data_IF_436626114086
#
_entry.id   IF_436626114086
#
_cell.length_a   1.000
_cell.length_b   1.000
_cell.length_c   1.000
_cell.angle_alpha   90.00
_cell.angle_beta   90.00
_cell.angle_gamma   90.00
#
_symmetry.space_group_name_H-M   'P 1'
#
loop_
_entity.id
_entity.type
_entity.pdbx_description
1 polymer ?
#
# COMPACT_ATOMS: atom_id res chain seq x y z
N UNK A 1 -11.18 15.20 3.28
CA UNK A 1 -10.02 13.91 2.92
C UNK A 1 -10.49 12.92 3.43
N UNK A 2 -10.19 11.44 3.38
CA UNK A 2 -10.21 10.65 4.16
C UNK A 2 -8.60 10.44 4.75
N UNK A 3 -9.07 10.34 6.27
CA UNK A 3 -7.74 10.12 6.81
C UNK A 3 -7.82 8.35 6.88
N UNK A 4 -6.63 8.14 7.03
CA UNK A 4 -6.31 6.47 6.86
C UNK A 4 -5.41 6.54 8.20
N UNK A 5 -5.44 5.02 8.93
CA UNK A 5 -5.18 5.15 10.42
C UNK A 5 -3.83 3.79 10.17
N UNK A 6 -2.97 3.89 10.82
CA UNK A 6 -2.10 2.52 11.24
C UNK A 6 -2.83 1.74 11.41
N UNK A 7 -2.55 0.58 10.49
CA UNK A 7 -2.95 -0.58 10.07
C UNK A 7 -4.07 -1.28 9.13
N UNK A 8 -4.48 -0.04 8.56
CA UNK A 8 -5.89 0.22 7.47
C UNK A 8 -5.27 -0.47 6.46
N UNK A 9 -6.15 -1.64 5.90
CA UNK A 9 -6.24 -2.54 4.99
C UNK A 9 -6.50 -1.43 3.57
N UNK A 10 -6.06 -1.40 2.37
CA UNK A 10 -5.87 -0.22 1.74
C UNK A 10 -5.97 -0.80 0.35
N UNK A 11 -6.06 -0.11 -1.13
CA UNK A 11 -5.85 -0.38 -2.16
C UNK A 11 -5.71 0.92 -3.01
N UNK A 12 -4.94 0.57 -3.99
CA UNK A 12 -4.31 1.53 -4.82
C UNK A 12 -5.23 2.09 -6.04
N UNK A 13 -5.25 3.27 -6.29
CA UNK A 13 -6.80 3.62 -6.90
C UNK A 13 -5.92 3.36 -8.66
N UNK A 14 -4.62 3.81 -8.51
CA UNK A 14 -3.56 3.40 -9.73
C UNK A 14 -2.66 2.93 -9.73
N UNK A 15 -1.90 2.86 -10.60
CA UNK A 15 -0.79 1.85 -11.01
C UNK A 15 0.66 3.20 -10.14
N UNK A 16 1.19 2.32 -9.37
CA UNK A 16 2.14 2.36 -8.61
C UNK A 16 3.30 1.99 -9.84
N UNK A 17 4.74 3.02 -10.02
CA UNK A 17 5.60 2.41 -10.84
C UNK A 17 6.68 2.56 -10.18
N UNK A 18 7.67 1.29 -10.41
CA UNK A 18 8.49 0.60 -9.59
C UNK A 18 9.49 1.99 -9.42
N UNK A 19 9.60 2.84 -9.81
CA UNK A 19 10.73 3.94 -9.10
C UNK A 19 10.10 4.74 -8.58
N UNK A 20 9.00 4.88 -7.42
CA UNK A 20 8.52 5.02 -6.50
C UNK A 20 8.09 3.73 -5.59
N UNK A 21 8.89 2.64 -5.57
CA UNK A 21 8.72 1.30 -4.69
C UNK A 21 10.36 1.46 -3.92
N UNK A 22 10.35 1.02 -2.93
CA UNK A 22 11.26 0.68 -2.01
C UNK A 22 11.10 -1.02 -2.40
N UNK A 23 11.83 -1.76 -2.86
CA UNK A 23 11.83 -3.38 -2.87
C UNK A 23 12.44 -4.01 -1.61
N UNK A 24 12.28 -4.88 -0.98
CA UNK A 24 12.68 -5.52 -0.13
C UNK A 24 13.41 -6.48 -0.24
N UNK A 25 12.56 -7.81 -1.31
CA UNK A 25 13.47 -8.72 -1.63
C UNK A 25 13.86 -8.59 -3.24
N UNK A 26 14.94 -9.22 -3.36
CA UNK A 26 16.03 -9.38 -4.68
C UNK A 26 15.09 -10.08 -5.92
N UNK A 27 14.68 -10.95 -5.07
CA UNK A 27 13.54 -12.13 -6.21
C UNK A 27 12.15 -11.08 -7.15
N UNK A 28 12.50 -9.79 -6.67
CA UNK A 28 10.90 -9.32 -7.36
C UNK A 28 11.05 -7.87 -8.28
N UNK A 29 12.45 -8.24 -8.85
CA UNK A 29 13.35 -7.71 -10.15
C UNK A 29 12.76 -7.91 -11.24
N UNK A 30 11.39 -8.37 -11.30
CA UNK A 30 10.86 -8.62 -12.88
C UNK A 30 9.27 -7.48 -13.11
N UNK A 31 9.18 -6.81 -11.73
CA UNK A 31 7.61 -5.41 -11.87
C UNK A 31 8.11 -4.93 -12.18
N UNK A 32 7.67 -4.10 -13.24
CA UNK A 32 7.45 -2.55 -13.76
C UNK A 32 6.73 -2.00 -12.86
N UNK A 33 5.78 -2.32 -12.29
CA UNK A 33 4.60 -1.49 -11.38
C UNK A 33 3.58 -2.71 -10.63
N UNK A 34 3.10 -1.94 -9.68
CA UNK A 34 2.12 -2.37 -9.20
C UNK A 34 0.89 -1.85 -9.59
N UNK A 35 -0.16 -2.74 -9.66
CA UNK A 35 -1.29 -2.24 -10.73
C UNK A 35 -2.14 -2.00 -9.93
N UNK A 36 -3.71 -1.18 -10.45
CA UNK A 36 -4.85 -0.51 -9.98
C UNK A 36 -5.63 -1.49 -8.79
N UNK A 37 -5.68 -1.54 -8.05
CA UNK A 37 -6.29 -2.56 -6.93
C UNK A 37 -5.35 -3.45 -6.06
N UNK A 38 -3.98 -3.02 -6.01
CA UNK A 38 -3.38 -4.24 -5.45
C UNK A 38 -3.58 -3.40 -3.73
N UNK A 39 -3.34 -4.86 -2.86
CA UNK A 39 -4.02 -4.29 -1.90
C UNK A 39 -2.36 -4.28 -0.82
N UNK A 40 -2.41 -3.08 0.31
CA UNK A 40 -1.90 -2.93 0.99
C UNK A 40 -2.44 -2.90 2.17
N UNK A 41 -1.00 -2.20 3.21
CA UNK A 41 -1.51 -1.96 4.36
C UNK A 41 -0.39 -0.76 4.98
N UNK A 42 -1.59 0.45 5.58
CA UNK A 42 -0.77 1.04 6.29
C UNK A 42 -0.02 1.32 7.73
N UNK A 43 1.56 1.34 7.00
CA UNK A 43 2.73 0.82 8.07
C UNK A 43 3.12 2.09 8.98
N UNK A 44 3.22 3.30 8.12
CA UNK A 44 3.60 4.50 9.05
C UNK A 44 2.32 5.76 8.46
N UNK A 45 2.23 6.84 9.02
CA UNK A 45 1.17 8.00 9.00
C UNK A 45 2.06 8.52 9.29
N UNK A 46 2.52 9.76 8.04
CA UNK A 46 3.52 10.99 8.25
C UNK A 46 2.29 12.63 8.34
N UNK A 47 2.42 13.25 9.26
CA UNK A 47 1.34 14.33 9.50
C UNK A 47 2.03 15.80 9.34
N UNK A 48 3.54 15.67 8.55
CA UNK A 48 3.91 17.34 8.43
C UNK A 48 3.43 17.90 7.27
N UNK A 49 2.90 18.43 7.25
CA UNK A 49 2.47 19.95 6.61
C UNK A 49 0.54 19.13 5.10
N UNK A 50 1.40 17.91 4.45
CA UNK A 50 0.60 16.97 4.06
C UNK A 50 0.28 15.78 4.02
N UNK A 51 -0.67 15.02 5.01
CA UNK A 51 -0.71 13.78 5.09
C UNK A 51 -0.04 12.23 3.77
N UNK A 52 0.91 12.06 4.23
CA UNK A 52 1.09 10.52 3.44
C UNK A 52 1.35 9.61 4.08
N UNK A 53 0.95 8.64 4.01
CA UNK A 53 1.64 7.03 4.21
C UNK A 53 2.32 6.36 3.62
N UNK A 54 2.54 5.89 4.54
CA UNK A 54 3.75 4.65 4.59
C UNK A 54 2.72 2.57 3.74
N UNK A 55 2.89 2.70 2.41
CA UNK A 55 2.22 1.53 2.48
C UNK A 55 3.06 0.24 2.35
N UNK A 56 3.22 -0.83 3.07
CA UNK A 56 3.56 -1.98 2.62
C UNK A 56 2.80 -3.12 1.66
N UNK A 57 3.13 -3.33 0.98
CA UNK A 57 2.75 -5.02 0.12
C UNK A 57 3.30 -5.97 0.36
N UNK A 58 2.40 -6.76 0.64
CA UNK A 58 2.82 -8.63 0.95
C UNK A 58 2.38 -9.65 -0.11
N UNK A 59 3.02 -10.40 -0.54
CA UNK A 59 2.88 -11.56 -1.06
C UNK A 59 1.80 -12.64 -0.52
N UNK A 60 1.73 -13.63 -1.47
CA UNK A 60 0.82 -14.55 -1.14
C UNK A 60 1.51 -15.38 0.13
N UNK A 61 2.12 -15.21 0.60
CA UNK A 61 2.86 -15.77 1.75
C UNK A 61 3.23 -15.12 3.18
N UNK A 62 2.61 -14.14 2.63
CA UNK A 62 2.69 -12.58 3.76
C UNK A 62 3.39 -12.32 3.95
N UNK A 63 5.27 -12.16 2.89
CA UNK A 63 5.88 -11.79 3.18
C UNK A 63 5.76 -10.13 2.21
N UNK A 64 6.33 -9.39 3.16
CA UNK A 64 6.74 -7.79 2.40
C UNK A 64 7.83 -8.20 1.19
N UNK A 65 7.05 -7.46 0.23
CA UNK A 65 8.13 -7.02 -0.84
C UNK A 65 8.27 -5.78 -1.40
N UNK A 66 7.43 -4.96 -1.25
CA UNK A 66 7.23 -3.50 -1.62
C UNK A 66 6.86 -3.02 -0.80
N UNK A 67 7.47 -1.69 -0.92
CA UNK A 67 6.50 -0.54 0.27
C UNK A 67 6.70 0.96 -0.66
N UNK A 68 5.72 1.48 -0.60
CA UNK A 68 4.98 3.09 -1.08
C UNK A 68 4.83 3.96 -0.12
N UNK A 69 5.49 5.24 -0.10
CA UNK A 69 4.65 6.41 -0.24
C UNK A 69 3.66 7.31 -0.53
N UNK A 70 2.38 7.43 -0.06
CA UNK A 70 1.63 7.34 -0.87
C UNK A 70 0.36 8.31 -0.66
N UNK A 71 0.44 9.38 -1.24
CA UNK A 71 -1.42 10.33 -0.70
C UNK A 71 -2.40 10.19 -0.76
N UNK A 72 -3.26 10.36 0.06
CA UNK A 72 -4.70 10.01 0.23
C UNK A 72 -5.62 9.58 -1.11
N UNK A 73 -5.45 9.83 -1.61
CA UNK A 73 -6.11 10.22 -2.93
C UNK A 73 -5.96 9.46 -3.74
N UNK A 74 -4.64 8.44 -3.79
CA UNK A 74 -3.79 7.26 -4.38
C UNK A 74 -4.72 6.27 -3.75
N UNK A 75 -5.37 6.37 -2.12
CA UNK A 75 -5.52 5.21 -1.97
C UNK A 75 -7.11 4.81 -2.26
N UNK A 76 -7.53 3.90 -1.46
CA UNK A 76 -9.06 3.14 -1.30
C UNK A 76 -9.48 2.51 -0.10
N UNK A 77 -9.85 3.03 1.12
CA UNK A 77 -10.01 2.26 2.15
C UNK A 77 -10.89 1.36 1.93
N UNK A 78 -10.04 -0.13 2.13
CA UNK A 78 -10.89 -1.30 2.04
C UNK A 78 -11.93 -1.40 3.35
N UNK A 79 -12.97 -1.74 3.45
CA UNK A 79 -13.65 -2.01 3.95
C UNK A 79 -14.39 -3.23 4.14
N UNK A 80 -13.83 -4.17 4.98
CA UNK A 80 -14.55 -5.86 5.05
C UNK A 80 -15.09 -6.03 6.54
N UNK A 81 -16.22 -6.47 6.40
CA UNK A 81 -16.74 -7.32 7.40
C UNK A 81 -16.45 -8.57 7.40
N UNK A 82 -15.47 -9.22 8.55
CA UNK A 82 -15.38 -10.92 8.42
C UNK A 82 -16.68 -11.18 9.09
N UNK A 83 -16.67 -11.82 7.88
CA UNK A 83 -17.67 -12.90 7.67
C UNK A 83 -17.47 -14.20 8.27
N UNK A 84 -17.59 -14.56 10.12
CA UNK A 84 -17.44 -15.36 10.37
C UNK A 84 -18.39 -16.45 9.88
N UNK A 85 -17.67 -17.67 9.55
CA UNK A 85 -18.28 -18.76 8.99
C UNK A 85 -18.60 -19.44 9.92
#
# INVERSE_FOLDING_TARGET
MRKFKLFDTVALLNPVSIERLTLVEPNYTSIDSLPSGQVGTVVEVYEEGEEYYLVEFADTQGHEYAMATLKAEELLLLQYELIVA
#
